data_IF_993765443279
#
_entry.id   IF_993765443279
#
_cell.length_a   1.000
_cell.length_b   1.000
_cell.length_c   1.000
_cell.angle_alpha   90.00
_cell.angle_beta   90.00
_cell.angle_gamma   90.00
#
_symmetry.space_group_name_H-M   'P 1'
#
loop_
_entity.id
_entity.type
_entity.pdbx_description
1 polymer ?
#
# COMPACT_ATOMS: atom_id res chain seq x y z
N UNK A 1 12.64 -3.64 -24.23
CA UNK A 1 12.29 -2.12 -23.84
C UNK A 1 12.11 -2.34 -22.44
N UNK A 2 12.51 -1.59 -21.38
CA UNK A 2 13.28 -1.71 -20.03
C UNK A 2 11.63 -0.66 -19.26
N UNK A 3 10.79 -1.06 -19.03
CA UNK A 3 9.55 -0.46 -18.39
C UNK A 3 9.54 -0.98 -16.98
N UNK A 4 9.67 -0.06 -16.24
CA UNK A 4 9.67 -0.19 -14.76
C UNK A 4 8.36 0.05 -14.26
N UNK A 5 7.52 -0.92 -13.24
CA UNK A 5 5.91 -1.11 -12.90
C UNK A 5 6.09 -0.74 -11.22
N UNK A 6 5.70 0.36 -10.92
CA UNK A 6 5.85 0.54 -9.74
C UNK A 6 4.66 0.66 -8.93
N UNK A 7 4.68 -0.45 -7.64
CA UNK A 7 2.75 -0.39 -7.12
C UNK A 7 3.21 -0.01 -6.06
N UNK A 8 2.47 1.35 -5.88
CA UNK A 8 2.81 2.51 -4.50
C UNK A 8 1.71 1.97 -3.72
N UNK A 9 2.07 1.48 -2.61
CA UNK A 9 1.28 1.60 -1.03
C UNK A 9 -0.25 0.82 -1.36
N UNK A 10 0.10 0.01 -2.32
CA UNK A 10 -1.19 -1.31 -1.78
C UNK A 10 -1.54 -1.57 -0.86
N UNK A 11 -1.99 -1.23 0.19
CA UNK A 11 -2.04 -1.76 1.41
C UNK A 11 -3.74 -1.62 1.97
N UNK A 12 -3.86 -2.66 2.80
CA UNK A 12 -5.56 -3.27 3.49
C UNK A 12 -5.87 -1.55 4.25
N UNK A 13 -5.31 -0.67 4.82
CA UNK A 13 -5.83 0.55 5.49
C UNK A 13 -6.36 1.10 4.30
N UNK A 14 -6.17 0.89 2.93
CA UNK A 14 -7.06 1.80 2.20
C UNK A 14 -7.78 1.57 1.22
N UNK A 15 -8.51 0.02 1.03
CA UNK A 15 -9.54 -0.81 1.18
C UNK A 15 -10.61 0.11 1.66
N UNK A 16 -11.92 -0.53 0.80
CA UNK A 16 -13.49 0.02 1.26
C UNK A 16 -13.94 -0.34 2.78
N UNK A 17 -14.09 0.57 3.68
CA UNK A 17 -14.49 0.54 5.24
C UNK A 17 -13.37 0.48 5.74
N UNK A 18 -12.01 0.61 5.47
CA UNK A 18 -10.82 1.04 6.51
C UNK A 18 -10.82 2.56 6.48
N UNK A 19 -9.89 2.36 8.00
CA UNK A 19 -9.81 4.11 8.11
C UNK A 19 -9.26 5.24 6.86
N UNK A 20 -8.49 4.60 6.19
CA UNK A 20 -8.39 5.48 5.13
C UNK A 20 -8.46 5.52 4.02
N UNK A 21 -9.87 4.61 3.68
CA UNK A 21 -10.61 3.70 2.42
C UNK A 21 -10.49 5.11 1.26
N UNK A 22 -9.72 4.73 -0.03
CA UNK A 22 -9.74 5.18 -1.09
C UNK A 22 -11.09 4.79 -1.75
N UNK A 23 -11.95 6.11 -2.34
CA UNK A 23 -13.27 5.68 -3.26
C UNK A 23 -13.26 4.86 -4.70
N UNK A 24 -11.81 4.89 -4.58
CA UNK A 24 -11.34 3.63 -6.03
C UNK A 24 -10.65 2.76 -6.24
N UNK A 25 -10.64 2.50 -5.12
CA UNK A 25 -9.47 1.45 -4.73
C UNK A 25 -9.36 0.13 -5.06
N UNK A 26 -10.61 -0.01 -5.26
CA UNK A 26 -10.86 -1.29 -5.99
C UNK A 26 -10.51 -1.54 -7.29
N UNK A 27 -11.12 -0.36 -7.97
CA UNK A 27 -10.99 -0.35 -9.51
C UNK A 27 -9.15 -0.28 -9.73
N UNK A 28 -8.73 0.53 -9.45
CA UNK A 28 -7.31 0.51 -8.90
C UNK A 28 -6.71 -0.46 -8.88
N UNK A 29 -6.95 -1.09 -8.09
CA UNK A 29 -6.18 -2.75 -7.55
C UNK A 29 -6.43 -3.62 -9.04
N UNK A 30 -8.21 -3.77 -9.33
CA UNK A 30 -7.98 -4.60 -10.29
C UNK A 30 -7.55 -4.47 -11.51
N UNK A 31 -6.55 -3.16 -11.54
CA UNK A 31 -5.72 -2.45 -13.13
C UNK A 31 -4.64 -3.03 -12.58
N UNK A 32 -4.06 -2.70 -11.45
CA UNK A 32 -2.80 -3.18 -10.92
C UNK A 32 -2.78 -4.50 -11.76
N UNK A 33 -3.40 -5.20 -10.92
CA UNK A 33 -4.00 -7.28 -11.45
C UNK A 33 -3.44 -7.54 -12.41
N UNK A 34 -4.44 -6.49 -13.60
CA UNK A 34 -4.46 -6.70 -14.80
C UNK A 34 -2.44 -6.46 -15.42
N UNK A 35 -1.88 -5.22 -14.69
CA UNK A 35 -0.69 -4.87 -15.36
C UNK A 35 0.81 -6.00 -15.02
N UNK A 36 0.00 -6.60 -13.68
CA UNK A 36 1.18 -7.40 -13.32
C UNK A 36 1.35 -9.04 -13.72
N UNK A 37 0.38 -9.12 -14.60
CA UNK A 37 0.15 -9.98 -15.50
C UNK A 37 1.02 -9.90 -16.41
N UNK A 38 1.35 -8.70 -16.97
CA UNK A 38 1.61 -8.69 -18.06
C UNK A 38 3.42 -7.76 -17.92
N UNK A 39 3.50 -7.44 -17.01
CA UNK A 39 5.24 -7.42 -16.22
C UNK A 39 5.65 -8.26 -15.52
N UNK A 40 7.16 -8.77 -15.71
CA UNK A 40 7.87 -9.42 -15.43
C UNK A 40 7.86 -8.84 -13.31
N UNK A 41 8.46 -9.73 -13.00
CA UNK A 41 8.84 -9.73 -11.49
C UNK A 41 9.85 -8.68 -11.24
N UNK A 42 10.93 -9.15 -12.11
CA UNK A 42 11.98 -8.44 -12.06
C UNK A 42 12.22 -7.20 -12.60
N UNK A 43 10.96 -6.41 -12.98
CA UNK A 43 11.13 -5.15 -13.57
C UNK A 43 9.67 -4.62 -12.86
N UNK A 44 9.25 -4.83 -11.40
CA UNK A 44 8.20 -4.62 -10.53
C UNK A 44 9.02 -3.99 -9.36
N UNK A 45 7.85 -3.23 -8.68
CA UNK A 45 8.47 -2.68 -7.17
C UNK A 45 7.67 -2.42 -6.89
N UNK A 46 7.40 -3.07 -5.60
CA UNK A 46 5.99 -2.63 -4.66
C UNK A 46 6.58 -1.84 -3.58
N UNK A 47 5.83 -0.99 -2.96
CA UNK A 47 5.81 0.03 -1.90
C UNK A 47 5.12 -0.44 -0.77
N UNK A 48 5.42 0.03 0.50
CA UNK A 48 4.82 0.17 1.79
C UNK A 48 5.19 1.60 2.46
N UNK A 49 4.07 1.98 2.81
CA UNK A 49 4.50 2.94 3.85
C UNK A 49 4.08 2.14 4.85
N UNK A 50 4.76 2.68 5.76
CA UNK A 50 5.23 2.14 7.46
C UNK A 50 5.79 3.53 8.24
N UNK A 51 4.94 3.61 9.42
CA UNK A 51 5.07 4.74 10.33
C UNK A 51 6.71 5.06 10.81
N UNK A 52 7.56 6.12 10.72
CA UNK A 52 8.54 5.93 11.61
C UNK A 52 8.39 5.56 12.86
N UNK A 53 9.10 5.14 13.87
CA UNK A 53 9.33 4.33 14.91
C UNK A 53 9.82 5.55 15.49
N UNK A 54 10.66 6.67 15.54
CA UNK A 54 10.76 7.67 16.55
C UNK A 54 10.55 8.99 15.23
N UNK A 55 8.96 9.43 15.02
CA UNK A 55 9.24 10.59 14.06
C UNK A 55 9.02 11.49 15.03
N UNK A 56 9.15 12.90 14.00
CA UNK A 56 9.61 14.02 14.50
C UNK A 56 8.89 15.40 13.97
N UNK A 57 8.57 15.95 14.68
CA UNK A 57 8.30 17.52 13.84
C UNK A 57 6.24 17.25 13.94
N UNK A 58 5.55 17.88 12.72
CA UNK A 58 4.43 17.34 12.43
C UNK A 58 4.04 15.98 12.41
N UNK A 59 4.69 15.15 12.12
CA UNK A 59 4.69 13.46 11.75
C UNK A 59 4.54 13.19 13.31
N UNK A 60 5.13 13.68 14.12
CA UNK A 60 4.86 13.02 15.56
C UNK A 60 3.15 12.65 15.90
N UNK A 61 2.77 14.20 15.59
CA UNK A 61 1.03 14.18 16.44
C UNK A 61 0.50 13.62 15.08
N UNK A 62 0.58 13.02 13.60
CA UNK A 62 0.24 12.77 13.17
C UNK A 62 0.18 11.66 13.57
N UNK A 63 0.83 10.57 13.81
CA UNK A 63 1.49 9.23 14.14
C UNK A 63 0.62 8.80 16.03
N UNK A 64 0.78 9.78 16.38
CA UNK A 64 -0.16 9.66 17.52
C UNK A 64 -2.10 9.55 17.56
N UNK A 65 -2.24 10.22 16.41
CA UNK A 65 -3.34 10.25 16.12
C UNK A 65 -3.94 9.09 15.14
N UNK A 66 -2.99 8.45 14.30
CA UNK A 66 -2.77 7.60 13.89
C UNK A 66 -2.46 5.94 14.48
N UNK A 67 -2.08 6.11 15.54
CA UNK A 67 -1.93 4.63 16.25
C UNK A 67 -1.90 3.42 16.39
N UNK A 68 -3.55 3.25 15.82
CA UNK A 68 -3.95 2.38 15.94
C UNK A 68 -4.00 1.42 14.71
N UNK A 69 -3.81 2.33 13.72
CA UNK A 69 -3.45 1.84 12.29
C UNK A 69 -1.96 1.44 12.24
N UNK A 70 -1.10 2.26 12.41
CA UNK A 70 0.49 2.08 12.60
C UNK A 70 0.71 1.18 12.97
N UNK A 71 0.02 0.55 14.17
CA UNK A 71 0.39 -0.71 15.27
C UNK A 71 -0.62 -1.99 14.62
N UNK A 72 -0.96 -1.60 13.26
CA UNK A 72 -1.75 -2.92 13.00
C UNK A 72 -1.59 -3.57 12.16
N UNK A 73 -0.76 -4.87 12.04
CA UNK A 73 -0.25 -5.42 10.95
C UNK A 73 -1.03 -5.77 9.60
N UNK A 74 -2.51 -6.23 9.49
CA UNK A 74 -3.30 -6.35 8.60
C UNK A 74 -3.14 -5.19 7.79
N UNK A 75 -3.40 -3.82 8.39
CA UNK A 75 -3.87 -2.85 7.85
C UNK A 75 -2.41 -2.39 7.07
N UNK A 76 -2.07 -2.34 7.52
CA UNK A 76 -0.03 -1.91 6.87
C UNK A 76 0.64 -2.87 5.88
N UNK A 77 -0.09 -4.45 5.53
CA UNK A 77 -0.11 -5.26 4.73
C UNK A 77 -0.42 -5.52 3.44
N UNK A 78 0.13 -5.47 2.29
CA UNK A 78 -0.46 -5.31 0.94
C UNK A 78 -1.79 -6.36 0.74
N UNK A 79 -2.38 -5.46 0.06
CA UNK A 79 -3.83 -6.70 -0.30
C UNK A 79 -3.57 -7.36 -0.86
N UNK A 80 -4.65 -8.61 -0.65
CA UNK A 80 -4.31 -9.81 -1.46
C UNK A 80 -4.26 -9.90 -2.64
N UNK A 81 -3.65 -10.39 -3.20
CA UNK A 81 -3.68 -10.54 -4.86
C UNK A 81 -2.05 -9.77 -4.90
N UNK A 82 -2.03 -8.45 -4.52
CA UNK A 82 -0.94 -7.36 -4.88
C UNK A 82 0.38 -8.39 -4.01
N UNK A 83 0.22 -8.89 -2.52
CA UNK A 83 0.72 -9.33 -1.89
C UNK A 83 1.68 -10.63 -2.22
N UNK A 84 0.84 -11.55 -3.25
CA UNK A 84 1.15 -12.76 -3.98
C UNK A 84 2.11 -12.09 -4.87
N UNK A 85 2.17 -11.07 -5.58
CA UNK A 85 2.59 -10.77 -6.49
C UNK A 85 4.06 -10.11 -6.22
N UNK A 86 3.98 -9.72 -5.17
CA UNK A 86 5.29 -9.02 -4.84
C UNK A 86 6.34 -9.94 -4.26
#
# INVERSE_FOLDING_TARGET
>A
MNDLLLVIDMQNVYLPDQPWACETVAHTKANILKLLEKHPKNQTIFTRYIAAEHPVGTWKTYNELNRKINEDPWMNELMDGIKEAA
#
